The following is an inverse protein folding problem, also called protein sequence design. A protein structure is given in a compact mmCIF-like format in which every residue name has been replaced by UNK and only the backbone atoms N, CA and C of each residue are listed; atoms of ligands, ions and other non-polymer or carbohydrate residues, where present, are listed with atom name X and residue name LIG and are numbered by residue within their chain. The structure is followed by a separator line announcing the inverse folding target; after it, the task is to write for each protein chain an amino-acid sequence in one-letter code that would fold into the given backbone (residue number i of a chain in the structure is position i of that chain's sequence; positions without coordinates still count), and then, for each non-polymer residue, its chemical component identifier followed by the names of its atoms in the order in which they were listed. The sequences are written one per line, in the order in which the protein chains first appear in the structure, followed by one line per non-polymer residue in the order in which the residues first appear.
data_IF_733564149749
#
_entry.id   IF_733564149749
#
_cell.length_a   1.000
_cell.length_b   1.000
_cell.length_c   1.000
_cell.angle_alpha   90.00
_cell.angle_beta   90.00
_cell.angle_gamma   90.00
#
_symmetry.space_group_name_H-M   'P 1'
#
loop_
_entity.id
_entity.type
_entity.pdbx_description
1 polymer ?
#
# COMPACT_ATOMS: atom_id res chain seq x y z
N UNK A 1 -39.64 -50.71 32.29
CA UNK A 1 -38.72 -50.06 33.26
C UNK A 1 -37.27 -50.63 33.15
N UNK A 2 -36.10 -49.87 33.45
CA UNK A 2 -35.29 -49.23 32.04
C UNK A 2 -34.78 -49.71 31.24
N UNK A 3 -34.47 -49.09 29.90
CA UNK A 3 -33.77 -48.47 29.32
C UNK A 3 -32.40 -48.16 29.01
N UNK A 4 -32.05 -48.87 28.10
CA UNK A 4 -30.75 -49.12 27.53
C UNK A 4 -30.23 -47.43 26.52
N UNK A 5 -30.43 -46.44 26.79
CA UNK A 5 -29.66 -45.34 26.36
C UNK A 5 -28.83 -45.75 25.14
N UNK A 6 -29.55 -45.52 24.07
CA UNK A 6 -28.53 -45.20 22.96
C UNK A 6 -27.54 -43.53 23.54
N UNK A 7 -26.64 -43.89 23.69
CA UNK A 7 -25.53 -42.53 23.41
C UNK A 7 -24.22 -42.85 23.30
N UNK A 8 -24.64 -43.41 22.02
CA UNK A 8 -23.37 -43.02 20.53
C UNK A 8 -23.07 -43.54 19.92
N UNK A 9 -23.59 -41.47 19.60
CA UNK A 9 -23.60 -40.68 18.22
C UNK A 9 -23.95 -39.35 18.59
N UNK A 10 -22.72 -38.72 17.75
CA UNK A 10 -23.06 -37.20 17.51
C UNK A 10 -21.86 -35.90 19.10
N UNK A 11 -20.67 -37.05 18.66
CA UNK A 11 -19.30 -36.13 19.52
C UNK A 11 -18.40 -35.45 18.91
N UNK A 12 -18.24 -36.39 17.64
CA UNK A 12 -17.12 -36.61 16.88
C UNK A 12 -16.81 -35.44 15.19
N UNK A 13 -18.00 -34.82 15.15
CA UNK A 13 -18.09 -33.45 14.07
C UNK A 13 -18.14 -32.16 13.84
N UNK A 14 -17.94 -31.52 15.11
CA UNK A 14 -17.60 -30.25 15.81
C UNK A 14 -16.84 -29.52 15.92
N UNK A 15 -15.43 -30.42 15.58
CA UNK A 15 -14.22 -29.63 16.13
C UNK A 15 -12.79 -29.77 14.95
N UNK A 16 -13.54 -29.51 13.58
CA UNK A 16 -12.84 -28.71 12.42
C UNK A 16 -13.15 -27.85 12.13
N UNK A 17 -12.74 -26.59 12.84
CA UNK A 17 -12.37 -25.28 12.35
C UNK A 17 -12.70 -25.16 10.71
N UNK A 18 -13.45 -24.10 10.83
CA UNK A 18 -13.66 -23.24 9.13
C UNK A 18 -12.40 -22.91 9.02
N UNK A 19 -11.79 -23.65 8.62
CA UNK A 19 -10.59 -23.43 7.42
C UNK A 19 -11.21 -23.02 6.21
N UNK A 20 -11.24 -21.54 6.60
CA UNK A 20 -11.61 -20.34 5.30
C UNK A 20 -10.76 -20.80 4.20
N UNK A 21 -11.89 -21.01 3.19
CA UNK A 21 -11.18 -21.41 1.81
C UNK A 21 -10.64 -20.13 1.14
N UNK A 22 -9.26 -20.39 1.43
CA UNK A 22 -8.47 -19.48 0.75
C UNK A 22 -8.78 -19.31 -0.61
N UNK A 23 -9.02 -18.02 -1.48
CA UNK A 23 -9.40 -18.46 -2.39
C UNK A 23 -8.33 -18.96 -3.42
N UNK A 24 -8.57 -19.32 -4.46
CA UNK A 24 -7.45 -20.04 -5.39
C UNK A 24 -6.65 -18.74 -5.98
N UNK A 25 -5.08 -18.56 -5.72
CA UNK A 25 -4.35 -17.27 -5.73
C UNK A 25 -3.97 -16.70 -4.66
N UNK A 26 -4.88 -16.83 -3.71
CA UNK A 26 -4.08 -16.26 -1.95
C UNK A 26 -2.94 -17.16 -1.44
N UNK A 27 -1.85 -16.19 -1.32
CA UNK A 27 -0.88 -16.65 -0.14
C UNK A 27 -0.76 -16.23 0.95
N UNK A 28 -1.31 -16.81 2.12
CA UNK A 28 -0.87 -16.51 3.64
C UNK A 28 0.57 -16.40 4.22
N UNK A 29 0.72 -15.16 4.62
CA UNK A 29 2.01 -13.91 5.40
C UNK A 29 2.10 -14.87 6.37
N UNK A 30 3.42 -15.43 6.52
CA UNK A 30 3.87 -15.48 7.69
C UNK A 30 4.99 -14.82 7.87
N UNK A 31 4.80 -14.17 9.09
CA UNK A 31 5.77 -13.12 9.80
C UNK A 31 7.41 -14.14 10.49
N UNK A 32 8.28 -13.79 10.71
CA UNK A 32 9.56 -14.24 10.92
C UNK A 32 9.22 -14.31 12.76
N UNK A 33 10.18 -15.36 13.28
CA UNK A 33 9.63 -15.83 14.18
C UNK A 33 9.89 -14.65 15.63
N UNK A 34 9.04 -13.90 16.19
CA UNK A 34 9.25 -12.61 16.92
C UNK A 34 9.68 -11.18 16.05
N UNK A 35 9.38 -11.48 14.37
CA UNK A 35 9.93 -10.26 13.72
C UNK A 35 9.05 -9.00 13.61
N UNK A 36 7.59 -9.28 14.26
CA UNK A 36 7.12 -8.18 14.58
C UNK A 36 7.36 -6.95 15.71
N UNK A 37 7.90 -7.99 16.70
CA UNK A 37 8.37 -7.79 18.29
C UNK A 37 9.65 -6.61 18.23
N UNK A 38 10.79 -7.48 17.54
CA UNK A 38 11.84 -6.76 16.74
C UNK A 38 11.86 -5.86 16.06
N UNK A 39 10.72 -5.28 15.40
CA UNK A 39 9.96 -4.11 15.15
C UNK A 39 9.52 -3.09 16.29
N UNK A 40 9.51 -4.05 17.79
CA UNK A 40 8.80 -2.92 18.30
C UNK A 40 7.10 -2.70 18.25
N UNK A 41 6.70 -3.74 17.21
CA UNK A 41 5.86 -3.84 16.68
C UNK A 41 4.83 -4.63 17.72
N UNK A 42 3.37 -4.71 18.54
CA UNK A 42 2.64 -5.18 19.31
C UNK A 42 1.57 -5.79 18.17
N UNK A 43 1.52 -7.35 18.18
CA UNK A 43 0.61 -7.84 17.34
C UNK A 43 -0.82 -7.80 17.74
N UNK A 44 -1.75 -7.56 16.98
CA UNK A 44 -3.54 -7.34 17.32
C UNK A 44 -4.36 -8.47 17.58
N UNK A 45 -4.25 -7.80 19.29
CA UNK A 45 -4.87 -9.47 20.14
C UNK A 45 -5.62 -9.53 20.09
N UNK A 46 -6.53 -10.77 20.59
CA UNK A 46 -8.06 -11.53 20.08
C UNK A 46 -9.07 -10.47 20.28
N UNK A 47 -9.32 -9.42 20.57
CA UNK A 47 -10.00 -8.36 21.00
C UNK A 47 -10.30 -7.27 19.77
N UNK A 48 -9.31 -7.11 19.36
CA UNK A 48 -9.45 -6.39 17.85
C UNK A 48 -10.75 -6.38 16.88
N UNK A 49 -11.51 -5.25 16.69
CA UNK A 49 -12.99 -5.68 16.06
C UNK A 49 -12.53 -4.65 14.63
N UNK A 50 -13.00 -5.75 13.61
CA UNK A 50 -12.65 -4.90 12.10
C UNK A 50 -13.50 -3.50 12.15
N UNK A 51 -12.09 -2.68 11.94
CA UNK A 51 -12.07 -0.99 11.56
C UNK A 51 -11.74 -1.16 9.89
N UNK A 52 -12.36 -0.95 9.48
CA UNK A 52 -12.88 -0.73 7.99
C UNK A 52 -12.85 0.91 7.75
N UNK A 53 -12.12 1.87 7.14
CA UNK A 53 -12.80 3.14 6.24
C UNK A 53 -13.25 3.30 5.12
N UNK A 54 -14.83 3.25 5.40
CA UNK A 54 -15.48 3.68 3.83
C UNK A 54 -14.58 4.89 4.10
N UNK A 55 -14.01 5.60 4.26
CA UNK A 55 -14.24 7.33 3.86
C UNK A 55 -13.89 7.49 2.69
N UNK A 56 -15.01 7.91 2.02
CA UNK A 56 -14.83 9.30 1.26
C UNK A 56 -14.93 9.75 2.86
N UNK A 57 -13.86 11.29 2.79
CA UNK A 57 -14.16 11.94 3.47
C UNK A 57 -15.20 12.55 4.03
N UNK A 58 -16.48 11.96 5.29
CA UNK A 58 -17.54 12.31 5.46
C UNK A 58 -17.51 12.93 6.87
N UNK A 59 -17.42 14.53 7.21
CA UNK A 59 -18.57 15.51 7.11
C UNK A 59 -18.04 16.26 7.83
N UNK A 60 -17.75 17.53 6.70
CA UNK A 60 -17.89 18.49 6.89
C UNK A 60 -16.43 18.96 6.86
N UNK A 61 -15.74 18.31 5.99
CA UNK A 61 -14.64 19.85 4.90
C UNK A 61 -15.54 20.65 3.81
N UNK A 62 -16.62 20.35 3.78
CA UNK A 62 -17.30 21.63 2.64
C UNK A 62 -17.45 22.78 3.15
N UNK A 63 -16.79 23.02 3.68
CA UNK A 63 -16.49 24.02 4.38
C UNK A 63 -14.88 24.63 4.15
N UNK A 64 -14.07 23.70 4.69
CA UNK A 64 -12.62 24.12 4.21
C UNK A 64 -12.22 23.49 2.61
N UNK A 65 -11.88 24.94 1.65
CA UNK A 65 -11.89 24.96 0.41
C UNK A 65 -10.60 24.15 -0.34
N UNK A 66 -9.87 23.17 0.62
CA UNK A 66 -8.63 22.38 0.25
C UNK A 66 -8.82 20.81 0.92
N UNK A 67 -8.58 20.03 0.75
CA UNK A 67 -7.99 18.42 1.30
C UNK A 67 -6.70 18.90 1.15
N UNK A 68 -5.88 19.45 0.50
CA UNK A 68 -4.61 20.49 0.55
C UNK A 68 -4.39 21.72 1.81
N UNK A 69 -5.35 21.55 2.32
CA UNK A 69 -5.65 22.80 3.09
C UNK A 69 -4.59 22.20 4.32
N UNK A 70 -3.49 22.78 4.92
CA UNK A 70 -2.45 22.51 5.70
C UNK A 70 -3.08 22.27 7.20
N UNK A 71 -3.97 22.55 7.76
CA UNK A 71 -5.38 22.18 8.62
C UNK A 71 -5.46 21.19 8.10
N UNK A 72 -6.40 20.10 7.44
CA UNK A 72 -6.74 18.95 6.81
C UNK A 72 -5.36 17.67 6.88
N UNK A 73 -4.14 18.14 6.32
CA UNK A 73 -2.93 16.97 6.20
C UNK A 73 -2.09 17.01 7.81
N UNK A 74 -2.20 18.36 8.51
CA UNK A 74 -1.91 17.82 9.64
C UNK A 74 -2.65 17.11 10.66
N UNK A 75 -4.01 17.04 10.34
CA UNK A 75 -4.89 16.14 11.07
C UNK A 75 -4.35 14.75 10.77
N UNK A 76 -4.38 14.67 9.79
CA UNK A 76 -4.34 13.40 9.14
C UNK A 76 -3.12 12.86 9.08
N UNK A 77 -2.10 12.99 8.70
CA UNK A 77 -0.76 12.19 8.44
C UNK A 77 -0.52 11.24 7.64
N UNK A 78 0.38 10.47 7.88
CA UNK A 78 0.36 9.45 7.28
C UNK A 78 0.72 8.85 5.84
N UNK A 79 -0.20 8.23 4.95
CA UNK A 79 0.50 7.80 3.33
C UNK A 79 -0.85 8.73 2.46
N UNK A 80 -0.72 10.04 1.70
CA UNK A 80 -1.39 10.08 1.05
C UNK A 80 -1.00 10.28 -0.88
N UNK A 81 -1.85 9.64 -1.73
CA UNK A 81 -2.13 9.76 -3.34
C UNK A 81 -2.92 10.79 -3.40
N UNK A 82 -2.62 11.92 -4.37
CA UNK A 82 -3.26 13.09 -4.78
C UNK A 82 -3.43 13.25 -5.73
N UNK A 83 -2.32 12.42 -6.39
CA UNK A 83 -1.64 13.75 -7.65
C UNK A 83 -2.44 12.62 -8.71
N UNK A 84 -2.19 13.31 -10.03
CA UNK A 84 -2.31 12.37 -11.61
C UNK A 84 -1.59 12.55 -12.25
N UNK A 85 -0.98 11.11 -12.47
CA UNK A 85 0.09 11.71 -13.73
C UNK A 85 -0.49 12.38 -15.08
N UNK A 86 0.40 12.63 -16.19
CA UNK A 86 0.30 12.88 -17.55
C UNK A 86 1.34 12.34 -18.47
N UNK A 87 0.93 12.53 -19.68
CA UNK A 87 1.80 11.86 -20.82
C UNK A 87 2.82 12.72 -20.90
N UNK A 88 4.10 11.79 -21.20
CA UNK A 88 4.75 12.53 -21.68
C UNK A 88 5.01 13.43 -23.05
N UNK A 89 4.01 12.91 -24.28
CA UNK A 89 3.76 13.57 -25.12
C UNK A 89 2.50 13.04 -25.38
N UNK A 90 1.82 14.38 -26.42
CA UNK A 90 0.35 13.60 -26.34
C UNK A 90 -0.35 12.72 -27.43
N UNK A 91 0.90 11.75 -28.30
CA UNK A 91 0.90 10.82 -28.75
C UNK A 91 0.49 9.49 -27.50
N UNK A 92 1.30 9.61 -26.35
CA UNK A 92 1.15 8.88 -25.05
C UNK A 92 -0.15 9.27 -24.72
N UNK A 93 -1.39 9.55 -24.74
CA UNK A 93 -2.15 9.99 -24.23
C UNK A 93 -3.41 9.04 -24.20
N UNK A 94 -4.08 8.32 -22.92
CA UNK A 94 -4.80 7.32 -23.22
C UNK A 94 -4.41 5.98 -23.52
N UNK A 95 -3.25 5.69 -22.77
CA UNK A 95 -2.89 4.28 -23.23
C UNK A 95 -3.63 3.32 -23.13
N UNK A 96 -3.81 2.18 -23.75
CA UNK A 96 -4.72 0.83 -23.78
C UNK A 96 -3.90 -0.29 -22.36
N UNK A 97 -4.23 -0.20 -20.79
CA UNK A 97 -4.09 -0.60 -20.35
C UNK A 97 -4.07 -2.15 -19.57
N UNK A 98 -3.42 -2.59 -19.35
CA UNK A 98 -4.17 -5.07 -19.32
C UNK A 98 -3.33 -5.60 -18.64
N UNK A 99 -3.57 -6.41 -18.42
CA UNK A 99 -3.00 -8.05 -17.81
C UNK A 99 -3.06 -8.81 -18.39
N UNK A 100 -1.64 -9.19 -18.74
CA UNK A 100 -1.24 -10.38 -19.11
C UNK A 100 -0.83 -11.67 -18.28
N UNK A 101 -1.88 -12.67 -18.48
CA UNK A 101 -1.43 -13.55 -17.25
C UNK A 101 -0.69 -14.65 -17.45
N UNK A 102 -0.04 -14.47 -18.48
CA UNK A 102 1.34 -15.54 -19.14
C UNK A 102 2.13 -14.91 -18.19
N UNK A 103 2.09 -13.38 -17.60
CA UNK A 103 3.53 -12.70 -17.41
C UNK A 103 4.06 -13.17 -16.21
N UNK A 104 5.05 -12.66 -15.15
CA UNK A 104 5.29 -12.74 -13.91
C UNK A 104 4.57 -11.55 -13.31
N UNK A 105 4.66 -12.27 -11.73
CA UNK A 105 4.47 -10.95 -10.92
C UNK A 105 5.08 -9.63 -11.07
N UNK A 106 5.20 -9.00 -11.22
CA UNK A 106 6.03 -7.62 -11.60
C UNK A 106 6.12 -7.35 -12.50
N UNK A 107 5.47 -7.98 -13.50
CA UNK A 107 5.47 -7.73 -15.03
C UNK A 107 4.28 -7.95 -15.83
N UNK A 108 3.09 -8.16 -15.30
CA UNK A 108 1.82 -8.54 -15.44
C UNK A 108 0.98 -7.39 -16.61
N UNK A 109 1.61 -6.29 -15.80
CA UNK A 109 0.65 -5.05 -16.58
C UNK A 109 1.43 -4.95 -17.95
N UNK A 110 0.66 -4.88 -18.89
CA UNK A 110 0.91 -4.25 -20.45
C UNK A 110 0.77 -2.80 -20.48
N UNK A 111 1.70 -1.56 -21.27
CA UNK A 111 0.45 -0.81 -21.42
C UNK A 111 1.08 -0.77 -23.27
N UNK A 112 -0.71 -0.45 -24.38
CA UNK A 112 -0.19 -0.13 -25.59
C UNK A 112 -0.35 1.31 -26.13
N UNK A 113 0.53 1.05 -26.82
CA UNK A 113 0.72 2.81 -26.95
C UNK A 113 0.81 2.09 -28.83
N UNK A 114 0.93 4.01 -29.67
CA UNK A 114 0.92 3.59 -30.92
C UNK A 114 1.14 2.42 -31.56
N UNK A 115 2.70 2.78 -31.69
CA UNK A 115 3.65 1.79 -32.14
C UNK A 115 4.72 0.58 -31.19
N UNK A 116 3.86 0.76 -30.03
CA UNK A 116 4.59 -0.62 -29.13
C UNK A 116 3.48 -0.86 -28.26
N UNK A 117 3.55 -1.59 -27.31
CA UNK A 117 3.56 -2.30 -26.23
C UNK A 117 4.45 -2.66 -25.30
N UNK A 118 4.46 -2.32 -24.16
CA UNK A 118 5.12 -1.60 -22.70
C UNK A 118 5.34 -2.72 -21.76
N UNK A 119 5.71 -3.10 -20.57
CA UNK A 119 5.51 -3.84 -19.76
C UNK A 119 5.79 -3.21 -18.78
N UNK A 120 4.81 -2.62 -17.71
CA UNK A 120 4.78 -1.63 -16.04
C UNK A 120 5.41 -2.74 -15.02
N UNK A 121 6.41 -2.36 -14.39
CA UNK A 121 6.95 -2.71 -13.37
C UNK A 121 5.96 -2.19 -11.57
N UNK A 122 5.14 -3.64 -11.11
CA UNK A 122 4.15 -3.39 -10.66
C UNK A 122 3.69 -4.67 -9.87
N UNK A 123 3.88 -5.37 -8.68
CA UNK A 123 3.70 -6.15 -8.56
C UNK A 123 2.29 -7.08 -8.07
N UNK A 124 1.76 -7.99 -8.22
CA UNK A 124 0.43 -7.89 -8.15
C UNK A 124 -0.29 -8.00 -6.83
N UNK A 125 0.22 -7.96 -5.91
CA UNK A 125 0.15 -7.73 -4.23
C UNK A 125 0.23 -6.62 -4.08
N UNK A 126 0.59 -5.43 -4.76
CA UNK A 126 0.46 -3.68 -4.98
C UNK A 126 -0.76 -3.61 -6.24
N UNK A 127 -0.92 -4.04 -7.15
CA UNK A 127 -1.77 -3.74 -8.10
C UNK A 127 -3.01 -4.27 -7.99
N UNK A 128 -3.64 -5.35 -7.08
CA UNK A 128 -5.38 -5.36 -7.14
C UNK A 128 -5.74 -4.17 -5.76
N UNK A 129 -4.66 -4.11 -4.66
CA UNK A 129 -5.31 -3.43 -3.67
C UNK A 129 -5.14 -1.77 -4.28
N UNK A 130 -4.11 -1.36 -5.35
CA UNK A 130 -4.08 -0.23 -5.75
C UNK A 130 -5.16 0.26 -6.75
N UNK A 131 -5.89 -0.48 -7.45
CA UNK A 131 -7.08 -0.47 -8.29
C UNK A 131 -8.39 -0.18 -7.48
N UNK A 132 -8.32 -0.96 -6.27
CA UNK A 132 -9.35 -0.82 -5.59
C UNK A 132 -9.23 0.65 -5.14
N UNK A 133 -8.30 1.31 -4.71
CA UNK A 133 -8.28 1.79 -3.82
C UNK A 133 -8.39 3.14 -4.71
N UNK A 134 -7.85 3.47 -6.08
CA UNK A 134 -8.32 4.80 -7.04
C UNK A 134 -9.92 4.38 -7.51
N UNK A 135 -9.91 3.38 -7.71
CA UNK A 135 -11.72 3.09 -8.06
C UNK A 135 -12.61 3.92 -6.70
N UNK A 136 -12.77 3.61 -5.80
CA UNK A 136 -13.12 4.17 -4.33
C UNK A 136 -12.63 5.94 -4.10
N UNK A 137 -11.89 6.58 -5.50
CA UNK A 137 -12.03 7.97 -5.25
C UNK A 137 -11.42 8.77 -4.02
N UNK A 138 -11.03 7.22 -2.97
CA UNK A 138 -10.04 8.15 -1.60
C UNK A 138 -8.55 8.41 -2.56
N UNK A 139 -7.86 9.58 -1.37
CA UNK A 139 -6.66 10.01 -1.67
C UNK A 139 -5.66 9.84 -0.34
N UNK A 140 -6.06 9.29 0.81
CA UNK A 140 -5.21 9.15 1.85
C UNK A 140 -5.68 7.44 2.17
N UNK A 141 -4.89 6.79 2.16
CA UNK A 141 -4.32 5.43 2.31
C UNK A 141 -4.04 4.77 3.47
N UNK A 142 -3.70 5.32 4.58
CA UNK A 142 -3.54 5.42 5.94
C UNK A 142 -2.90 6.42 6.51
N UNK A 143 -3.68 6.65 7.96
CA UNK A 143 -3.72 7.79 8.95
C UNK A 143 -2.87 7.13 10.17
N UNK A 144 -2.40 7.38 11.17
CA UNK A 144 -2.25 7.42 12.66
C UNK A 144 -3.19 8.48 13.65
N UNK A 145 -3.87 8.64 13.02
CA UNK A 145 -4.69 9.97 14.01
C UNK A 145 -4.88 9.50 15.56
N UNK A 146 -3.48 9.88 15.87
CA UNK A 146 -3.63 10.10 17.91
C UNK A 146 -3.51 8.45 18.58
N UNK A 147 -4.52 8.00 18.41
CA UNK A 147 -4.81 6.55 19.18
C UNK A 147 -4.76 5.00 18.36
N UNK A 148 -5.30 5.42 17.13
CA UNK A 148 -5.84 4.70 16.08
C UNK A 148 -5.28 4.41 14.40
N UNK A 149 -5.01 3.59 14.13
CA UNK A 149 -4.18 3.65 12.90
C UNK A 149 -5.52 2.86 12.07
N UNK A 150 -5.77 3.60 10.50
CA UNK A 150 -7.20 3.05 9.98
C UNK A 150 -6.25 3.11 8.54
N UNK A 151 -6.75 1.88 7.76
CA UNK A 151 -6.56 1.89 6.49
C UNK A 151 -7.85 2.17 5.74
N UNK A 152 -7.67 2.54 4.57
CA UNK A 152 -8.14 2.24 3.18
C UNK A 152 -8.97 0.77 3.27
N UNK A 153 -10.01 0.27 3.24
CA UNK A 153 -10.33 -0.82 3.02
C UNK A 153 -9.65 -1.95 1.89
N UNK A 154 -9.49 -1.01 0.96
CA UNK A 154 -7.98 -1.92 -0.51
C UNK A 154 -7.33 -2.76 -0.09
N UNK A 155 -6.49 -1.92 1.12
CA UNK A 155 -5.30 -2.50 2.25
C UNK A 155 -5.30 -3.35 3.66
N UNK A 156 -6.79 -3.46 3.67
CA UNK A 156 -6.88 -3.91 4.86
C UNK A 156 -6.36 -5.48 4.61
N UNK A 157 -5.38 -5.81 5.39
CA UNK A 157 -5.24 -7.69 5.68
C UNK A 157 -4.48 -7.93 4.64
N UNK A 158 -3.53 -7.05 3.71
CA UNK A 158 -2.88 -7.50 2.63
C UNK A 158 -1.36 -7.31 3.22
N UNK A 159 -0.59 -7.34 2.06
CA UNK A 159 0.86 -6.84 2.33
C UNK A 159 1.46 -6.28 1.70
N UNK A 160 0.49 -4.83 0.68
CA UNK A 160 0.60 -3.85 0.42
C UNK A 160 0.15 -3.03 1.70
N UNK A 161 -0.94 -3.41 2.44
CA UNK A 161 -1.36 -1.98 3.44
C UNK A 161 -0.52 -2.43 4.68
N UNK A 162 0.09 -3.85 4.95
CA UNK A 162 1.53 -4.18 5.82
C UNK A 162 2.84 -3.30 5.77
N UNK A 163 3.13 -3.01 4.02
CA UNK A 163 3.93 -2.24 4.09
C UNK A 163 3.85 -0.79 3.95
N UNK A 164 2.45 -0.17 3.36
CA UNK A 164 1.99 1.13 4.03
C UNK A 164 2.30 1.41 5.89
N UNK A 165 1.89 0.55 6.14
CA UNK A 165 1.99 0.74 7.80
C UNK A 165 3.50 0.92 8.07
N UNK A 166 4.06 0.10 7.60
CA UNK A 166 5.84 0.32 7.73
C UNK A 166 6.24 1.43 7.23
N UNK A 167 5.70 1.85 6.17
CA UNK A 167 6.05 3.24 6.23
C UNK A 167 6.06 4.23 6.41
N UNK A 168 4.27 4.41 7.36
CA UNK A 168 4.17 5.94 8.24
C UNK A 168 4.82 5.81 9.65
N UNK A 169 4.33 4.63 9.69
CA UNK A 169 5.39 3.60 11.51
C UNK A 169 6.81 3.84 11.32
N UNK A 170 7.77 4.21 10.78
CA UNK A 170 8.84 3.87 10.14
C UNK A 170 9.86 4.43 11.01
N UNK A 171 9.67 5.90 11.35
CA UNK A 171 9.80 6.35 12.67
C UNK A 171 9.79 5.93 14.08
N UNK A 172 8.79 5.08 14.03
CA UNK A 172 8.69 4.48 15.47
C UNK A 172 8.94 3.06 15.58
N UNK A 173 10.13 2.66 14.46
CA UNK A 173 10.09 1.06 14.80
C UNK A 173 11.52 0.89 15.26
N UNK A 174 12.27 -0.19 15.80
CA UNK A 174 13.64 -0.20 16.32
C UNK A 174 14.16 -0.64 15.54
N UNK A 175 13.81 -0.90 14.04
CA UNK A 175 15.15 -1.38 13.30
C UNK A 175 14.39 -0.88 11.80
N UNK A 176 13.95 0.33 11.35
CA UNK A 176 12.84 0.64 10.10
C UNK A 176 13.83 -0.21 8.82
N UNK A 177 15.32 0.12 9.08
CA UNK A 177 16.14 -0.45 7.68
C UNK A 177 15.42 -1.72 7.42
N UNK A 178 15.29 -2.56 8.09
CA UNK A 178 15.10 -3.92 8.50
C UNK A 178 13.56 -4.25 8.32
N UNK A 179 12.71 -3.49 8.12
CA UNK A 179 11.46 -4.08 8.45
C UNK A 179 10.69 -4.81 7.57
N UNK A 180 11.37 -4.87 6.51
CA UNK A 180 10.75 -6.59 5.60
C UNK A 180 11.40 -7.54 6.09
N UNK A 181 12.38 -7.85 6.75
CA UNK A 181 12.40 -9.16 7.24
C UNK A 181 11.39 -9.77 8.17
N UNK A 182 10.35 -8.86 8.81
CA UNK A 182 9.74 -8.85 9.64
C UNK A 182 8.96 -10.33 8.83
N UNK A 183 8.53 -10.18 7.56
CA UNK A 183 7.90 -11.62 6.56
C UNK A 183 9.28 -12.38 6.48
N UNK A 184 8.54 -13.38 6.61
CA UNK A 184 9.54 -15.01 6.61
C UNK A 184 9.06 -15.34 4.86
N UNK A 185 7.99 -15.39 4.62
CA UNK A 185 7.28 -15.25 2.93
C UNK A 185 8.39 -15.04 1.94
N UNK A 186 8.45 -16.24 1.25
CA UNK A 186 9.71 -15.84 -0.08
C UNK A 186 8.46 -14.68 -0.94
N UNK A 187 8.22 -13.84 -1.23
CA UNK A 187 7.78 -12.20 -2.12
C UNK A 187 7.86 -11.91 -3.53
N UNK A 188 8.02 -12.13 -4.62
CA UNK A 188 8.29 -11.37 -5.60
C UNK A 188 8.31 -9.93 -5.29
N UNK A 189 9.45 -8.96 -5.39
CA UNK A 189 9.68 -7.21 -5.55
C UNK A 189 9.60 -7.12 -3.73
N UNK A 190 8.88 -8.11 -2.47
CA UNK A 190 9.44 -7.70 -1.06
C UNK A 190 11.04 -8.93 -0.86
N UNK A 191 10.55 -9.77 -0.70
CA UNK A 191 11.82 -10.84 0.16
C UNK A 191 12.52 -11.49 -1.10
N UNK A 192 12.39 -11.30 -2.37
CA UNK A 192 12.97 -12.25 -3.35
C UNK A 192 13.21 -11.24 -3.74
N UNK A 193 14.46 -11.10 -4.43
CA UNK A 193 15.31 -10.41 -5.42
C UNK A 193 16.83 -9.67 -4.92
N UNK A 194 17.57 -8.94 -5.86
CA UNK A 194 19.16 -8.75 -5.73
C UNK A 194 18.88 -7.70 -4.82
N UNK A 195 17.53 -6.52 -5.07
CA UNK A 195 17.82 -5.53 -4.09
C UNK A 195 17.39 -5.47 -2.93
N UNK A 196 16.92 -6.97 -2.32
CA UNK A 196 15.71 -6.45 -1.17
C UNK A 196 17.24 -6.35 0.53
N UNK A 197 18.16 -7.04 -0.18
CA UNK A 197 19.08 -6.36 0.98
C UNK A 197 19.78 -5.99 1.45
N UNK A 198 19.59 -4.72 0.34
CA UNK A 198 20.53 -3.66 -0.40
C UNK A 198 20.32 -2.87 0.81
N UNK A 199 20.65 -2.60 2.18
CA UNK A 199 20.13 -1.30 3.28
C UNK A 199 22.06 -0.71 2.61
N UNK A 200 21.34 0.53 2.80
CA UNK A 200 22.90 1.56 3.14
C UNK A 200 22.39 2.34 4.82
N UNK A 201 23.22 1.74 5.48
CA UNK A 201 23.05 2.15 6.84
C UNK A 201 23.32 3.70 7.12
N UNK A 202 23.98 4.36 6.41
CA UNK A 202 24.02 5.87 6.20
C UNK A 202 23.12 6.14 6.12
N UNK A 203 22.24 5.90 4.62
CA UNK A 203 21.34 6.86 4.14
C UNK A 203 19.93 6.67 5.06
N UNK A 204 19.58 5.33 5.80
CA UNK A 204 18.94 5.14 6.96
C UNK A 204 19.12 6.14 7.71
N UNK A 205 20.66 5.86 8.17
CA UNK A 205 20.76 6.89 9.38
C UNK A 205 20.46 8.16 9.26
N UNK A 206 20.67 9.22 8.43
CA UNK A 206 20.18 10.50 7.65
C UNK A 206 18.31 10.48 7.81
N UNK A 207 18.02 9.67 7.37
CA UNK A 207 16.64 9.48 7.33
C UNK A 207 15.96 9.68 8.36
N UNK A 208 16.35 8.96 9.15
CA UNK A 208 16.21 8.26 11.06
C UNK A 208 16.51 9.94 11.74
N UNK A 209 16.71 10.58 11.36
CA UNK A 209 17.50 11.51 11.92
C UNK A 209 16.78 12.83 11.89
N UNK A 210 16.36 12.71 10.54
CA UNK A 210 15.10 14.02 9.93
C UNK A 210 14.04 13.58 10.37
N UNK A 211 13.83 12.36 10.23
CA UNK A 211 11.74 11.72 11.03
C UNK A 211 11.94 11.62 12.63
N UNK A 212 12.93 12.38 13.15
CA UNK A 212 12.71 12.45 14.53
C UNK A 212 12.40 13.83 14.86
N UNK A 213 12.00 15.04 14.03
CA UNK A 213 11.48 16.48 14.16
C UNK A 213 10.47 16.31 14.59
N UNK A 214 9.29 15.73 13.59
CA UNK A 214 7.65 15.89 13.52
C UNK A 214 7.03 14.76 13.11
N UNK A 215 5.66 14.98 13.44
CA UNK A 215 4.86 14.18 12.73
C UNK A 215 5.03 14.08 11.08
N UNK A 216 4.78 12.81 10.71
CA UNK A 216 5.40 12.53 9.10
C UNK A 216 4.13 12.78 7.94
N UNK A 217 4.28 12.62 7.15
CA UNK A 217 3.59 12.39 6.30
C UNK A 217 4.26 12.14 5.03
N UNK A 218 4.01 10.85 4.04
CA UNK A 218 4.30 10.27 2.76
C UNK A 218 3.27 10.66 1.86
N UNK A 219 3.73 11.41 0.96
CA UNK A 219 2.76 12.34 -0.03
C UNK A 219 3.29 12.39 -0.91
N UNK A 220 2.80 12.56 -2.35
CA UNK A 220 2.93 12.95 -3.50
C UNK A 220 2.68 14.29 -4.22
N UNK A 221 2.07 15.30 -2.86
CA UNK A 221 1.87 16.63 -3.13
C UNK A 221 2.67 17.30 -4.30
N UNK A 222 2.38 17.86 -5.34
CA UNK A 222 3.07 18.70 -5.93
C UNK A 222 3.82 18.08 -7.07
N UNK A 223 3.82 16.35 -7.29
CA UNK A 223 4.99 16.02 -7.92
C UNK A 223 4.15 16.02 -8.98
N UNK A 224 5.20 16.37 -9.83
CA UNK A 224 4.70 16.10 -11.72
C UNK A 224 5.19 14.67 -12.24
N UNK A 225 3.84 13.64 -12.03
CA UNK A 225 3.85 12.84 -12.89
C UNK A 225 4.49 12.43 -13.91
N UNK A 226 5.13 11.84 -15.01
CA UNK A 226 5.31 11.90 -16.41
C UNK A 226 5.39 10.73 -16.37
N UNK A 227 4.38 9.81 -17.35
CA UNK A 227 4.36 8.44 -17.70
C UNK A 227 4.80 8.48 -19.60
N UNK A 228 5.53 7.17 -19.74
CA UNK A 228 5.42 7.27 -21.08
C UNK A 228 6.56 5.85 -21.54
N UNK A 229 5.98 5.27 -22.59
CA UNK A 229 7.35 4.25 -22.67
C UNK A 229 9.01 4.84 -23.14
N UNK A 230 9.51 3.58 -22.53
CA UNK A 230 11.16 4.08 -22.50
C UNK A 230 11.62 2.61 -22.47
N UNK A 231 12.97 2.31 -22.96
CA UNK A 231 13.31 1.03 -23.29
C UNK A 231 12.36 -0.28 -22.96
N UNK A 232 11.05 -0.38 -23.58
CA UNK A 232 10.49 -1.94 -23.62
C UNK A 232 9.13 -1.45 -22.01
N UNK A 233 10.21 -0.67 -21.61
CA UNK A 233 9.00 -0.82 -20.43
C UNK A 233 7.90 0.64 -20.12
N UNK A 234 6.94 0.79 -19.29
CA UNK A 234 6.13 1.78 -18.80
C UNK A 234 6.90 2.12 -17.95
N UNK A 235 7.69 3.26 -18.24
CA UNK A 235 8.03 4.16 -16.94
C UNK A 235 6.60 5.22 -16.58
N UNK A 236 6.95 5.90 -15.50
CA UNK A 236 6.30 6.89 -14.50
C UNK A 236 7.51 7.49 -13.74
N UNK A 237 7.76 8.70 -14.36
CA UNK A 237 8.96 9.85 -13.80
C UNK A 237 8.05 10.53 -12.62
N UNK A 238 8.58 11.04 -11.73
CA UNK A 238 8.19 11.42 -10.39
C UNK A 238 8.20 10.80 -9.21
N UNK A 239 8.60 11.51 -8.12
CA UNK A 239 9.04 10.93 -6.98
C UNK A 239 8.19 11.37 -5.36
N UNK A 240 7.28 10.97 -5.26
CA UNK A 240 6.97 11.07 -3.41
C UNK A 240 8.00 11.43 -2.94
N UNK A 241 7.49 12.16 -1.69
CA UNK A 241 8.12 12.40 -0.72
C UNK A 241 7.97 12.50 0.62
N UNK A 242 8.72 12.70 1.87
CA UNK A 242 7.79 13.20 3.29
C UNK A 242 8.10 14.45 3.60
N UNK A 243 6.53 14.94 4.11
CA UNK A 243 6.35 16.49 5.01
C UNK A 243 6.27 16.22 6.34
N UNK A 244 7.03 16.89 7.09
CA UNK A 244 7.13 16.92 8.12
C UNK A 244 5.83 17.80 8.82
N UNK A 245 5.55 17.99 9.56
CA UNK A 245 3.83 18.27 10.11
C UNK A 245 4.34 18.74 11.67
N UNK A 246 4.17 20.15 12.00
CA UNK A 246 3.65 20.29 13.19
C UNK A 246 2.61 20.37 13.68
N UNK A 247 1.98 19.68 14.63
CA UNK A 247 1.09 19.66 15.40
C UNK A 247 0.82 19.84 16.75
N UNK A 248 1.75 20.55 17.49
CA UNK A 248 1.95 21.13 18.51
C UNK A 248 1.14 22.51 19.15
N UNK A 249 0.61 22.67 18.38
CA UNK A 249 -0.58 24.07 18.84
C UNK A 249 -1.52 24.16 18.14
N UNK A 250 -2.49 24.08 18.86
CA UNK A 250 -4.57 24.87 18.27
C UNK A 250 -4.17 25.37 17.53
N UNK A 251 -3.98 24.94 16.34
CA UNK A 251 -4.20 25.75 15.17
C UNK A 251 -4.24 25.14 13.99
N UNK A 252 -4.56 25.50 12.57
CA UNK A 252 -3.75 24.90 11.75
C UNK A 252 -2.52 23.91 11.43
N UNK A 253 -2.28 22.49 11.55
CA UNK A 253 -0.82 22.47 11.86
C UNK A 253 -0.23 23.23 10.33
N UNK A 254 1.29 22.91 10.56
CA UNK A 254 1.98 23.63 9.41
C UNK A 254 2.65 22.42 8.67
N UNK A 255 3.56 22.63 7.53
CA UNK A 255 4.77 21.81 6.72
C UNK A 255 5.55 22.72 7.39
N UNK A 256 6.93 21.85 7.76
CA UNK A 256 8.01 22.67 8.60
C UNK A 256 9.36 22.20 8.21
N UNK A 257 9.03 21.01 7.11
CA UNK A 257 10.18 20.21 6.66
C UNK A 257 9.47 19.27 5.62
N UNK A 258 10.73 19.14 4.49
CA UNK A 258 10.32 18.19 3.05
C UNK A 258 11.63 17.12 3.32
N UNK A 259 11.84 15.92 3.01
CA UNK A 259 12.77 15.42 2.63
C UNK A 259 12.36 14.56 1.02
N UNK A 260 12.77 14.98 0.34
CA UNK A 260 12.96 14.68 -1.62
C UNK A 260 14.15 13.77 -1.85
N UNK A 261 15.05 13.23 -0.87
CA UNK A 261 16.00 12.70 -1.21
C UNK A 261 15.34 11.27 -1.18
N UNK A 262 15.04 10.69 -2.58
CA UNK A 262 14.29 9.78 -3.26
C UNK A 262 15.30 8.15 -3.28
N UNK A 263 16.75 8.66 -3.67
CA UNK A 263 17.87 7.87 -3.61
C UNK A 263 18.80 7.18 -2.06
N UNK A 264 18.37 8.21 -1.38
CA UNK A 264 18.94 8.14 0.30
C UNK A 264 17.63 7.16 0.71
N UNK A 265 16.28 7.62 0.06
CA UNK A 265 14.92 7.02 0.62
C UNK A 265 15.27 5.81 0.28
N UNK A 266 15.42 5.31 -0.67
CA UNK A 266 14.82 3.67 -1.38
C UNK A 266 16.37 3.07 -1.06
N UNK A 267 17.56 3.58 -0.94
CA UNK A 267 18.95 3.27 -0.11
C UNK A 267 18.54 2.62 1.14
N UNK A 268 17.83 3.66 1.96
CA UNK A 268 17.02 3.21 3.54
C UNK A 268 16.88 1.63 3.85
N UNK A 269 15.33 1.37 2.89
CA UNK A 269 15.19 0.47 2.63
C UNK A 269 14.12 0.10 1.49
N UNK A 270 14.72 -0.37 0.36
CA UNK A 270 14.64 -0.63 -1.01
C UNK A 270 13.05 -1.35 -1.29
N UNK A 271 13.21 -2.21 0.15
CA UNK A 271 11.54 -2.63 -0.02
C UNK A 271 10.29 -1.99 0.41
N UNK A 272 10.52 -1.61 1.46
CA UNK A 272 8.92 -1.03 1.96
C UNK A 272 9.20 0.42 1.06
N UNK A 273 9.99 1.05 1.29
CA UNK A 273 9.82 2.61 0.34
C UNK A 273 9.65 1.86 -0.88
N UNK A 274 10.43 1.27 -1.76
CA UNK A 274 10.22 1.08 -3.66
C UNK A 274 8.67 0.41 -3.80
N UNK A 275 8.25 -0.06 -2.87
CA UNK A 275 6.62 -0.56 -2.98
C UNK A 275 6.16 0.82 -2.74
N UNK A 276 5.93 2.09 -1.58
CA UNK A 276 5.64 3.03 -1.52
C UNK A 276 5.94 4.12 -2.60
N UNK A 277 7.09 3.95 -3.46
CA UNK A 277 6.93 5.05 -4.35
C UNK A 277 6.41 4.47 -5.83
N UNK A 278 6.62 2.99 -6.29
CA UNK A 278 5.85 2.32 -7.17
C UNK A 278 4.13 2.30 -6.82
N UNK A 279 3.52 2.41 -5.72
CA UNK A 279 2.19 2.65 -5.43
C UNK A 279 1.93 4.00 -5.65
N UNK A 280 2.55 5.36 -5.58
CA UNK A 280 2.49 6.54 -5.56
C UNK A 280 2.17 6.75 -7.16
N UNK A 281 3.33 6.18 -7.88
CA UNK A 281 3.51 6.39 -9.43
C UNK A 281 2.20 5.53 -10.01
N UNK A 282 1.77 4.66 -9.92
CA UNK A 282 0.69 3.74 -10.38
C UNK A 282 -0.31 4.75 -10.18
N UNK A 283 -0.63 4.79 -9.02
CA UNK A 283 -2.05 5.57 -8.32
C UNK A 283 -2.11 7.01 -9.42
N UNK A 284 -0.67 7.68 -9.40
CA UNK A 284 -1.33 9.16 -10.23
C UNK A 284 -1.69 8.34 -11.70
N UNK A 285 -0.85 7.10 -12.46
CA UNK A 285 -1.48 7.05 -13.95
C UNK A 285 -2.85 6.26 -14.11
N UNK A 286 -3.07 5.43 -12.92
CA UNK A 286 -4.80 5.24 -12.73
C UNK A 286 -5.72 6.01 -12.30
N UNK A 287 -5.30 7.02 -11.89
CA UNK A 287 -6.37 8.42 -11.62
C UNK A 287 -6.44 9.28 -12.82
N UNK A 288 -5.44 9.37 -13.45
CA UNK A 288 -5.23 9.91 -15.41
C UNK A 288 -5.96 9.27 -16.32
N UNK A 289 -5.93 7.55 -15.97
CA UNK A 289 -6.67 7.10 -16.54
C UNK A 289 -8.24 7.11 -16.34
N UNK A 290 -8.76 7.32 -15.10
CA UNK A 290 -9.88 6.88 -14.39
C UNK A 290 -11.22 8.39 -14.81
N UNK A 291 -9.93 9.46 -15.01
CA UNK A 291 -10.44 11.02 -15.18
C UNK A 291 -10.42 11.06 -16.51
N UNK A 292 -9.64 11.08 -17.51
CA UNK A 292 -9.00 11.37 -18.58
C UNK A 292 -9.50 10.43 -20.20
N UNK A 293 -9.36 9.11 -19.46
CA UNK A 293 -9.06 7.62 -20.14
C UNK A 293 -10.47 6.71 -19.70
N UNK A 294 -11.44 7.22 -19.43
CA UNK A 294 -12.64 6.34 -18.56
C UNK A 294 -13.28 5.16 -19.49
N UNK A 295 -13.15 4.76 -20.73
CA UNK A 295 -13.13 3.71 -21.42
C UNK A 295 -11.83 2.23 -21.29
N UNK A 296 -10.55 3.37 -21.23
CA UNK A 296 -9.43 2.55 -21.07
C UNK A 296 -9.55 1.88 -19.51
N UNK A 297 -9.67 2.99 -18.65
CA UNK A 297 -9.88 2.40 -16.92
C UNK A 297 -11.18 1.44 -16.54
N UNK A 298 -11.90 1.91 -17.64
CA UNK A 298 -12.50 0.50 -17.43
C UNK A 298 -12.68 -0.80 -18.28
N UNK A 299 -11.88 -1.04 -19.33
CA UNK A 299 -11.28 -2.03 -20.00
C UNK A 299 -10.31 -2.58 -18.68
N UNK A 300 -9.34 -1.34 -18.31
CA UNK A 300 -8.02 -2.61 -17.63
C UNK A 300 -8.67 -3.37 -16.11
N UNK A 301 -9.59 -2.21 -15.53
CA UNK A 301 -10.37 -2.87 -14.14
C UNK A 301 -11.34 -4.06 -14.76
N UNK A 302 -11.54 -4.08 -15.71
CA UNK A 302 -12.46 -5.52 -16.41
C UNK A 302 -11.11 -6.68 -16.49
N UNK A 303 -10.03 -6.39 -17.04
CA UNK A 303 -9.12 -7.00 -17.53
C UNK A 303 -8.52 -7.33 -15.82
N UNK A 304 -8.42 -6.86 -14.83
CA UNK A 304 -8.04 -6.82 -13.45
C UNK A 304 -8.77 -8.14 -12.71
N UNK A 305 -10.72 -7.94 -12.92
CA UNK A 305 -11.14 -8.46 -12.03
C UNK A 305 -11.49 -9.82 -13.42
N UNK A 306 -11.03 -9.74 -14.78
CA UNK A 306 -11.00 -11.19 -14.85
C UNK A 306 -10.01 -12.57 -14.65
N UNK A 307 -8.73 -11.53 -14.73
CA UNK A 307 -7.67 -12.39 -14.35
C UNK A 307 -6.78 -12.72 -12.50
N UNK A 308 -8.18 -12.17 -11.76
CA UNK A 308 -8.20 -11.91 -10.12
C UNK A 308 -7.42 -13.05 -10.01
N UNK A 309 -7.26 -14.64 -10.64
CA UNK A 309 -6.89 -15.59 -9.71
C UNK A 309 -5.61 -16.02 -10.16
N UNK A 310 -4.93 -15.31 -11.28
CA UNK A 310 -3.93 -15.36 -11.96
C UNK A 310 -3.26 -14.37 -10.91
N UNK A 311 -3.43 -13.69 -10.20
CA UNK A 311 -2.58 -12.83 -9.37
C UNK A 311 -2.15 -13.06 -8.29
N UNK A 312 -0.93 -12.99 -7.64
CA UNK A 312 -0.46 -13.17 -6.94
C UNK A 312 -0.84 -12.56 -5.41
N UNK A 313 -2.03 -12.57 -4.67
CA UNK A 313 -2.59 -11.78 -3.34
C UNK A 313 -2.05 -12.35 -2.30
N UNK A 314 -1.35 -11.84 -1.71
CA UNK A 314 -0.97 -11.34 -0.07
C UNK A 314 -1.71 -11.26 0.75
N UNK A 315 -2.23 -12.53 1.55
CA UNK A 315 -3.54 -11.71 2.69
C UNK A 315 -2.44 -12.19 4.24
N UNK A 316 -2.83 -11.27 5.26
CA UNK A 316 -2.07 -11.40 6.66
C UNK A 316 -3.10 -11.45 7.56
N UNK A 317 -3.27 -12.63 8.04
CA UNK A 317 -4.54 -12.80 9.06
C UNK A 317 -4.56 -11.23 10.13
N UNK A 318 -5.95 -11.50 10.14
CA UNK A 318 -5.88 -9.49 10.99
C UNK A 318 -5.49 -10.07 12.14
N UNK A 319 -5.76 -10.71 13.10
CA UNK A 319 -4.99 -11.44 14.58
C UNK A 319 -3.27 -11.04 14.56
N UNK A 320 -2.96 -11.51 13.48
CA UNK A 320 -1.14 -10.82 13.29
C UNK A 320 -0.97 -9.31 13.05
N UNK A 321 -1.75 -8.58 12.02
CA UNK A 321 -1.70 -7.52 11.90
C UNK A 321 -1.08 -6.81 13.38
N UNK A 322 -0.53 -5.87 12.90
CA UNK A 322 0.16 -4.57 14.02
C UNK A 322 -1.02 -4.43 14.63
N UNK A 323 -0.93 -3.97 16.24
CA UNK A 323 -2.14 -3.65 17.08
C UNK A 323 -2.58 -1.89 17.06
N UNK A 324 -1.28 -1.19 16.25
CA UNK A 324 -1.69 0.48 15.85
C UNK A 324 -2.88 0.01 14.82
N UNK A 325 -3.08 -1.34 14.18
CA UNK A 325 -4.48 -1.45 13.13
C UNK A 325 -5.50 -1.80 14.42
N UNK A 326 -6.04 -0.73 14.63
CA UNK A 326 -7.43 -1.23 15.50
C UNK A 326 -8.40 -0.54 15.07
#
# INVERSE_FOLDING_TARGET
MPGLGALAAVVALLGFLSIGMVEAGETQIVFAERGLEELGITAAGRRTRHLTFEHTARRDVTGTPDLMAVETVTVVGGVIFVEQARPRSAEYACPGVDIDPAGTSGQRLTASFPDQRVTGTIYDWELEPLVRFVRSGSDALFTYMGVHGEYHKAFAGNLAGFNLFLLDTFRSLRSPERAHLAVNTQVPGYTAGPGSDRIDEQAAGELTRWMRRSHLMFTDLDVDFVFGPEQGELVVDGDPYWIALDSRRRGPGRITGRFDDAAATLAANPVVFGSGFRLAKYAALFRYLKTDCPLQWRAFRGSVAQHRRELDLYTIPMRRMPYAVR
#
